data_IF_654099604571
#
_entry.id   IF_654099604571
#
_cell.length_a   1.000
_cell.length_b   1.000
_cell.length_c   1.000
_cell.angle_alpha   90.00
_cell.angle_beta   90.00
_cell.angle_gamma   90.00
#
_symmetry.space_group_name_H-M   'P 1'
#
loop_
_entity.id
_entity.type
_entity.pdbx_description
1 polymer ?
#
# COMPACT_ATOMS: atom_id res chain seq x y z
N UNK A 1 -23.64 -22.58 11.22
CA UNK A 1 -21.57 -22.66 11.64
C UNK A 1 -21.41 -23.32 10.71
N UNK A 2 -21.61 -24.07 9.63
CA UNK A 2 -21.04 -24.44 8.53
C UNK A 2 -20.82 -23.61 7.64
N UNK A 3 -21.95 -22.66 6.95
CA UNK A 3 -21.99 -21.37 6.09
C UNK A 3 -20.60 -20.49 6.65
N UNK A 4 -20.77 -20.29 7.72
CA UNK A 4 -19.65 -19.29 8.56
C UNK A 4 -18.09 -19.58 8.59
N UNK A 5 -18.38 -21.12 9.11
CA UNK A 5 -16.89 -21.74 8.92
C UNK A 5 -16.06 -21.53 7.52
N UNK A 6 -17.31 -22.06 6.04
CA UNK A 6 -16.55 -21.13 5.15
C UNK A 6 -16.18 -20.25 4.45
N UNK A 7 -17.45 -18.95 4.47
CA UNK A 7 -16.89 -17.82 4.59
C UNK A 7 -16.23 -17.60 5.04
N UNK A 8 -15.41 -17.46 6.31
CA UNK A 8 -14.50 -16.92 7.46
C UNK A 8 -13.43 -17.24 6.84
N UNK A 9 -12.98 -18.58 6.29
CA UNK A 9 -11.65 -19.06 5.94
C UNK A 9 -11.36 -17.95 4.31
N UNK A 10 -13.04 -18.23 3.38
CA UNK A 10 -12.04 -17.61 2.42
C UNK A 10 -12.41 -15.97 2.27
N UNK A 11 -12.96 -15.12 3.81
CA UNK A 11 -12.55 -13.95 3.45
C UNK A 11 -11.31 -14.20 3.97
N UNK A 12 -10.69 -14.49 4.83
CA UNK A 12 -9.11 -14.35 5.40
C UNK A 12 -8.15 -14.45 3.79
N UNK A 13 -8.61 -15.57 3.47
CA UNK A 13 -8.08 -15.93 1.75
C UNK A 13 -8.33 -14.62 0.82
N UNK A 14 -8.93 -14.12 0.98
CA UNK A 14 -9.62 -12.78 -0.48
C UNK A 14 -8.72 -11.65 0.12
N UNK A 15 -8.90 -11.33 1.34
CA UNK A 15 -8.41 -10.12 2.03
C UNK A 15 -6.71 -10.40 2.09
N UNK A 16 -5.99 -11.22 2.20
CA UNK A 16 -4.50 -11.11 2.13
C UNK A 16 -3.95 -11.02 0.40
N UNK A 17 -5.27 -11.39 -0.21
CA UNK A 17 -4.79 -11.43 -1.57
C UNK A 17 -5.32 -9.94 -2.40
N UNK A 18 -6.40 -9.48 -1.69
CA UNK A 18 -6.96 -8.05 -2.36
C UNK A 18 -5.20 -6.99 -1.38
N UNK A 19 -5.26 -6.91 0.22
CA UNK A 19 -4.27 -6.71 0.74
C UNK A 19 -2.60 -6.48 -0.55
N UNK A 20 -2.25 -7.70 -0.78
CA UNK A 20 -1.26 -7.91 -1.49
C UNK A 20 -1.87 -6.90 -2.89
N UNK A 21 -2.65 -7.28 -3.89
CA UNK A 21 -2.89 -6.57 -4.63
C UNK A 21 -2.63 -5.10 -4.88
N UNK A 22 -3.31 -4.26 -3.57
CA UNK A 22 -3.06 -3.55 -3.15
C UNK A 22 -1.97 -2.94 -3.06
N UNK A 23 -1.19 -3.81 -2.45
CA UNK A 23 0.43 -3.30 -1.79
C UNK A 23 1.41 -3.20 -3.01
N UNK A 24 1.41 -4.37 -4.38
CA UNK A 24 2.05 -4.35 -5.52
C UNK A 24 1.65 -3.06 -5.86
N UNK A 25 0.39 -2.04 -6.57
CA UNK A 25 0.34 -1.28 -6.60
C UNK A 25 0.96 -0.08 -5.96
N UNK A 26 0.63 -0.06 -4.73
CA UNK A 26 1.27 0.91 -4.05
C UNK A 26 2.29 1.30 -3.97
N UNK A 27 3.29 0.15 -4.29
CA UNK A 27 4.85 0.07 -4.24
C UNK A 27 5.12 0.81 -5.78
N UNK A 28 4.59 0.41 -6.84
CA UNK A 28 4.50 1.00 -7.97
C UNK A 28 4.30 2.66 -7.82
N UNK A 29 3.67 3.06 -7.24
CA UNK A 29 3.60 4.77 -6.98
C UNK A 29 4.63 4.87 -6.46
N UNK A 30 5.53 4.44 -5.33
CA UNK A 30 6.73 5.37 -4.82
C UNK A 30 7.70 4.25 -5.34
N UNK A 31 7.77 3.86 -6.20
CA UNK A 31 8.94 3.36 -6.89
C UNK A 31 10.37 4.22 -6.85
N UNK A 32 10.12 5.38 -7.69
CA UNK A 32 11.02 5.76 -7.91
C UNK A 32 11.63 6.65 -6.40
N UNK A 33 10.60 6.29 -5.51
CA UNK A 33 11.71 7.24 -3.83
C UNK A 33 12.20 5.95 -3.19
N UNK A 34 11.62 4.80 -3.57
CA UNK A 34 12.26 3.72 -2.95
C UNK A 34 13.67 3.25 -3.60
N UNK A 35 14.06 3.32 -4.95
CA UNK A 35 14.95 3.08 -6.07
C UNK A 35 15.99 4.24 -6.05
N UNK A 36 17.46 3.68 -5.86
CA UNK A 36 18.29 5.07 -5.84
C UNK A 36 18.59 5.73 -4.66
N UNK A 37 18.23 5.80 -3.47
CA UNK A 37 18.22 6.27 -2.03
C UNK A 37 19.42 5.61 -1.51
N UNK A 38 19.63 4.60 -1.38
CA UNK A 38 20.21 3.58 -0.50
C UNK A 38 19.74 3.59 0.32
N UNK A 39 18.49 3.20 0.34
CA UNK A 39 17.92 2.80 1.64
C UNK A 39 18.32 2.21 2.51
N UNK A 40 18.09 1.83 4.24
CA UNK A 40 18.40 0.87 4.77
C UNK A 40 16.98 0.00 4.89
N UNK A 41 17.46 -1.65 4.70
CA UNK A 41 16.38 -2.50 4.55
C UNK A 41 15.60 -2.35 6.05
N UNK A 42 15.41 -1.64 7.37
CA UNK A 42 15.15 -1.33 8.19
C UNK A 42 14.39 -0.80 7.68
N UNK A 43 14.32 0.59 7.50
CA UNK A 43 13.71 1.76 7.03
C UNK A 43 12.73 1.24 5.53
N UNK A 44 12.91 0.36 4.42
CA UNK A 44 12.11 -0.30 3.67
C UNK A 44 10.74 -1.61 4.47
N UNK A 45 11.60 -2.04 5.60
CA UNK A 45 10.46 -2.87 5.91
C UNK A 45 9.45 -1.57 7.07
N UNK A 46 10.10 -0.49 7.81
CA UNK A 46 8.58 0.02 8.30
C UNK A 46 7.98 1.02 7.05
N UNK A 47 8.31 1.05 6.07
CA UNK A 47 7.67 1.51 4.83
C UNK A 47 6.65 1.06 4.36
N UNK A 48 7.09 -0.76 4.58
CA UNK A 48 5.95 -1.88 4.24
C UNK A 48 4.87 -2.16 4.57
N UNK A 49 5.59 -2.17 6.48
CA UNK A 49 4.76 -1.82 7.52
C UNK A 49 3.30 -1.27 7.33
N UNK A 50 4.19 0.38 7.75
CA UNK A 50 2.59 1.60 7.43
C UNK A 50 2.37 1.57 6.23
N UNK A 51 2.80 1.29 5.00
CA UNK A 51 1.93 0.93 3.99
C UNK A 51 0.73 0.07 3.73
N UNK A 52 1.29 -1.23 4.57
CA UNK A 52 0.13 -2.19 5.13
C UNK A 52 -1.17 -1.75 5.66
N UNK A 53 -0.86 -1.04 6.85
CA UNK A 53 -1.78 -0.23 7.65
C UNK A 53 -2.73 0.55 7.50
N UNK A 54 -2.15 1.40 6.11
CA UNK A 54 -2.90 2.42 5.41
C UNK A 54 -3.75 1.99 4.37
N UNK A 55 -3.50 0.90 4.16
CA UNK A 55 -4.33 -0.31 2.67
C UNK A 55 -5.26 -0.94 3.80
N UNK A 56 -5.18 -1.55 4.70
CA UNK A 56 -6.45 -2.41 5.60
C UNK A 56 -7.64 -1.71 5.30
N UNK A 57 -7.90 -0.79 5.66
CA UNK A 57 -9.27 -0.08 5.44
C UNK A 57 -9.98 -0.32 3.93
N UNK A 58 -9.11 0.05 2.92
CA UNK A 58 -9.23 0.17 1.29
C UNK A 58 -9.38 -1.79 1.05
N UNK A 59 -8.79 -2.76 1.56
CA UNK A 59 -9.21 -4.20 1.34
C UNK A 59 -10.10 -4.75 1.85
N UNK A 60 -10.68 -4.31 2.95
CA UNK A 60 -11.68 -4.53 3.78
C UNK A 60 -13.10 -4.72 3.07
N UNK A 61 -13.40 -4.07 2.41
CA UNK A 61 -14.54 -4.01 1.36
C UNK A 61 -14.87 -5.07 0.37
N UNK A 62 -13.86 -4.75 -0.53
CA UNK A 62 -13.44 -5.56 -1.47
C UNK A 62 -13.54 -7.02 -0.90
N UNK A 63 -12.30 -7.08 0.18
CA UNK A 63 -12.58 -8.86 0.41
C UNK A 63 -14.00 -9.27 0.84
N UNK A 64 -14.63 -8.32 1.53
CA UNK A 64 -15.81 -8.92 1.86
C UNK A 64 -16.68 -8.80 0.84
N UNK A 65 -16.70 -8.38 -0.13
CA UNK A 65 -17.42 -8.53 -1.41
C UNK A 65 -16.92 -9.94 -2.26
N UNK A 66 -15.67 -9.86 -2.27
CA UNK A 66 -15.23 -11.32 -2.94
C UNK A 66 -15.40 -12.43 -1.92
N UNK A 67 -15.58 -12.62 -1.00
CA UNK A 67 -15.94 -13.84 0.03
C UNK A 67 -16.91 -13.92 -0.04
N UNK A 68 -18.01 -12.98 -0.24
CA UNK A 68 -19.35 -13.11 -0.20
C UNK A 68 -19.88 -13.95 -1.47
N UNK A 69 -19.73 -13.59 -2.60
CA UNK A 69 -19.48 -13.86 -4.33
C UNK A 69 -18.87 -15.42 -4.24
N UNK A 70 -17.75 -15.89 -3.97
CA UNK A 70 -17.34 -17.05 -3.57
C UNK A 70 -17.99 -18.27 -2.72
N UNK A 71 -18.07 -17.58 -1.47
CA UNK A 71 -19.07 -18.14 -0.43
C UNK A 71 -20.23 -18.71 -1.04
N UNK A 72 -20.94 -17.40 -2.02
CA UNK A 72 -22.82 -18.13 -2.11
C UNK A 72 -22.45 -18.81 -3.65
N UNK A 73 -21.67 -18.35 -4.43
CA UNK A 73 -21.78 -19.21 -5.77
C UNK A 73 -20.90 -20.25 -5.73
N UNK A 74 -20.28 -21.12 -4.73
CA UNK A 74 -19.83 -22.15 -4.39
C UNK A 74 -20.98 -23.06 -3.54
N UNK A 75 -21.99 -22.46 -2.67
CA UNK A 75 -23.23 -22.82 -2.32
C UNK A 75 -24.21 -23.14 -3.69
N UNK A 76 -24.42 -22.18 -4.35
CA UNK A 76 -25.37 -22.44 -5.10
C UNK A 76 -24.43 -23.48 -6.07
N UNK A 77 -23.60 -23.58 -6.61
CA UNK A 77 -22.87 -24.09 -7.67
C UNK A 77 -23.36 -25.84 -7.06
N UNK A 78 -23.11 -26.20 -5.98
CA UNK A 78 -23.11 -27.41 -5.21
C UNK A 78 -24.45 -27.88 -4.89
N UNK A 79 -25.40 -26.74 -5.12
CA UNK A 79 -27.16 -27.16 -4.64
C UNK A 79 -27.59 -27.21 -3.54
N UNK A 80 -26.53 -26.31 -2.33
CA UNK A 80 -26.00 -26.64 -1.11
C UNK A 80 -27.27 -25.75 -0.58
N UNK A 81 -27.03 -24.56 -1.21
CA UNK A 81 -28.23 -23.57 -1.18
C UNK A 81 -29.68 -23.77 -1.35
N UNK A 82 -29.78 -24.52 -2.33
CA UNK A 82 -31.32 -24.90 -2.70
C UNK A 82 -31.51 -26.29 -2.30
N UNK A 83 -31.00 -27.24 -2.00
CA UNK A 83 -31.44 -28.34 -0.85
C UNK A 83 -32.00 -27.73 0.88
N UNK A 84 -30.79 -26.32 1.14
CA UNK A 84 -31.40 -26.05 2.53
C UNK A 84 -32.56 -24.87 2.21
N UNK A 85 -32.82 -24.37 0.89
CA UNK A 85 -34.29 -23.72 1.09
C UNK A 85 -35.81 -24.81 0.74
N UNK A 86 -35.10 -25.84 0.33
CA UNK A 86 -36.20 -27.03 -0.14
C UNK A 86 -36.67 -27.67 1.39
N UNK A 87 -35.70 -27.84 1.93
CA UNK A 87 -36.01 -27.88 3.84
C UNK A 87 -36.48 -26.72 4.41
N UNK A 88 -37.26 -26.01 3.70
CA UNK A 88 -37.62 -24.89 4.35
C UNK A 88 -36.95 -23.72 4.98
N UNK A 89 -35.93 -24.20 4.90
CA UNK A 89 -35.15 -22.48 5.98
C UNK A 89 -34.77 -21.32 4.96
N UNK A 90 -35.08 -20.30 5.48
CA UNK A 90 -35.53 -19.16 5.27
C UNK A 90 -34.12 -18.40 5.25
N UNK A 91 -33.82 -17.31 4.15
CA UNK A 91 -32.77 -17.45 3.31
C UNK A 91 -32.03 -16.57 4.68
N UNK A 92 -32.56 -15.32 5.19
CA UNK A 92 -32.20 -14.81 5.92
C UNK A 92 -31.63 -15.30 7.24
N UNK A 93 -32.03 -16.67 7.69
CA UNK A 93 -31.33 -17.52 8.49
C UNK A 93 -29.83 -17.89 8.00
N UNK A 94 -29.68 -18.37 6.45
CA UNK A 94 -28.87 -18.64 6.01
C UNK A 94 -27.49 -17.75 6.34
N UNK A 95 -28.10 -16.26 5.89
CA UNK A 95 -26.94 -14.99 5.72
C UNK A 95 -26.98 -14.47 7.05
N UNK A 96 -27.31 -15.17 8.23
CA UNK A 96 -27.63 -14.02 9.16
C UNK A 96 -26.25 -14.27 10.09
N UNK A 97 -25.41 -15.37 10.13
CA UNK A 97 -24.12 -15.60 10.90
C UNK A 97 -22.86 -14.55 9.81
N UNK A 98 -23.23 -14.44 8.72
CA UNK A 98 -22.66 -14.16 7.60
C UNK A 98 -22.34 -11.92 8.03
N UNK A 99 -23.82 -11.85 8.14
CA UNK A 99 -23.92 -10.37 8.75
C UNK A 99 -23.84 -10.44 9.60
N UNK A 100 -23.89 -11.13 10.65
CA UNK A 100 -23.19 -10.68 12.07
C UNK A 100 -21.80 -10.33 12.04
N UNK A 101 -21.28 -11.56 11.06
CA UNK A 101 -19.82 -11.43 11.06
C UNK A 101 -19.13 -10.01 10.60
N UNK A 102 -19.53 -9.54 9.68
CA UNK A 102 -20.00 -8.49 8.73
C UNK A 102 -20.11 -7.19 9.85
N UNK A 103 -21.12 -7.17 10.61
CA UNK A 103 -21.25 -5.73 11.67
C UNK A 103 -19.86 -5.78 12.53
N UNK A 104 -19.47 -7.03 13.06
CA UNK A 104 -18.35 -7.46 13.97
C UNK A 104 -17.11 -6.56 13.27
N UNK A 105 -16.74 -6.63 12.10
CA UNK A 105 -15.74 -6.27 10.87
C UNK A 105 -16.12 -4.31 10.89
N UNK A 106 -17.17 -4.46 10.81
CA UNK A 106 -17.58 -2.76 10.59
C UNK A 106 -16.96 -1.89 11.19
N UNK A 107 -17.42 -2.59 12.86
CA UNK A 107 -16.91 -1.52 13.97
C UNK A 107 -15.65 -1.97 14.24
N UNK A 108 -14.99 -2.77 14.36
CA UNK A 108 -13.40 -3.30 14.19
C UNK A 108 -12.69 -2.31 13.34
N UNK A 109 -13.41 -2.14 12.48
CA UNK A 109 -12.37 -1.13 10.82
C UNK A 109 -12.67 0.23 11.29
N UNK A 110 -13.73 0.58 11.60
CA UNK A 110 -14.41 1.93 12.38
C UNK A 110 -13.37 2.13 13.61
N UNK A 111 -13.13 1.05 14.32
CA UNK A 111 -12.36 1.61 15.36
C UNK A 111 -10.45 1.52 14.78
N UNK A 112 -10.27 0.74 13.75
CA UNK A 112 -9.05 0.95 13.77
C UNK A 112 -8.68 2.69 12.53
N UNK A 113 -10.03 2.62 11.96
CA UNK A 113 -9.49 3.86 10.99
C UNK A 113 -9.54 4.83 12.21
N UNK A 114 -10.19 5.76 13.52
CA UNK A 114 -10.10 6.14 14.18
C UNK A 114 -9.02 6.55 14.89
N UNK A 115 -8.67 5.54 15.75
CA UNK A 115 -7.24 5.36 16.15
C UNK A 115 -6.17 5.13 15.55
N UNK A 116 -6.05 3.84 15.25
CA UNK A 116 -5.03 3.53 14.27
C UNK A 116 -4.60 4.12 12.90
N UNK A 117 -5.17 4.24 12.09
CA UNK A 117 -5.37 5.18 10.87
C UNK A 117 -4.37 6.42 11.00
N UNK A 118 -4.96 7.18 12.10
CA UNK A 118 -4.29 8.28 11.54
C UNK A 118 -2.83 8.64 12.18
N UNK A 119 -2.32 7.94 13.06
CA UNK A 119 -1.11 7.29 13.57
C UNK A 119 -0.45 6.62 12.72
N UNK A 120 -0.50 5.77 11.59
CA UNK A 120 -0.06 4.88 10.57
C UNK A 120 0.51 5.90 9.44
N UNK A 121 -0.70 6.91 9.00
CA UNK A 121 -1.02 7.55 8.19
C UNK A 121 0.47 8.87 8.31
N UNK A 122 0.29 9.40 9.89
CA UNK A 122 1.22 10.38 9.64
C UNK A 122 2.83 9.87 10.17
N UNK A 123 3.09 8.48 10.63
CA UNK A 123 4.46 8.10 10.50
C UNK A 123 5.06 7.46 8.70
N UNK A 124 4.06 7.20 7.93
CA UNK A 124 3.96 6.71 6.64
C UNK A 124 4.32 8.15 5.60
N UNK A 125 3.54 9.23 6.40
CA UNK A 125 3.96 10.76 5.11
C UNK A 125 5.45 11.35 5.83
N UNK A 126 5.94 10.91 7.34
CA UNK A 126 7.22 11.45 7.73
C UNK A 126 7.91 10.40 7.19
N UNK A 127 7.78 9.29 6.89
CA UNK A 127 9.27 8.74 6.20
C UNK A 127 9.06 9.22 4.80
N UNK A 128 7.87 9.32 3.81
CA UNK A 128 7.94 9.33 2.63
C UNK A 128 8.18 10.67 2.87
N UNK A 129 8.79 11.52 3.63
CA UNK A 129 9.18 13.34 3.27
C UNK A 129 10.39 13.21 3.70
N UNK A 130 11.32 11.93 4.90
CA UNK A 130 12.58 11.46 4.94
C UNK A 130 13.53 10.86 4.06
N UNK A 131 12.58 10.55 3.75
CA UNK A 131 12.89 9.65 1.94
C UNK A 131 13.14 10.59 1.12
N UNK A 132 12.66 12.00 0.78
CA UNK A 132 12.51 12.61 0.15
C UNK A 132 13.25 13.55 0.40
N UNK A 133 13.58 14.10 1.52
CA UNK A 133 14.75 15.24 1.90
C UNK A 133 16.52 14.28 2.42
N UNK A 134 16.59 13.11 1.89
CA UNK A 134 17.04 12.40 1.81
C UNK A 134 17.47 12.65 0.48
N UNK A 135 18.08 13.59 -0.17
CA UNK A 135 18.45 14.00 -1.44
C UNK A 135 18.62 12.54 -2.07
N UNK A 136 18.91 12.30 -3.48
CA UNK A 136 20.07 11.77 -4.31
C UNK A 136 21.07 12.75 -3.70
N UNK A 137 22.21 12.26 -3.46
CA UNK A 137 23.22 13.01 -3.52
C UNK A 137 23.19 13.59 -5.37
N UNK A 138 22.63 14.36 -5.83
CA UNK A 138 23.28 15.45 -6.69
C UNK A 138 24.37 14.40 -7.13
N UNK A 139 23.67 13.27 -8.36
CA UNK A 139 24.72 12.59 -8.96
C UNK A 139 24.84 13.53 -10.14
N UNK A 140 25.32 14.71 -9.78
CA UNK A 140 25.88 15.95 -10.77
C UNK A 140 27.07 14.98 -11.41
N UNK A 141 26.85 13.69 -12.78
CA UNK A 141 27.90 13.38 -13.53
C UNK A 141 29.37 14.21 -13.50
N UNK A 142 30.09 13.75 -13.18
CA UNK A 142 31.42 14.24 -13.54
C UNK A 142 31.57 15.30 -15.31
N UNK A 143 32.02 15.98 -15.31
CA UNK A 143 32.29 16.48 -16.43
C UNK A 143 30.90 17.18 -17.16
N UNK A 144 29.70 17.44 -16.79
CA UNK A 144 28.73 17.38 -17.95
C UNK A 144 27.79 18.69 -17.29
N UNK A 145 27.59 19.15 -17.72
CA UNK A 145 26.04 20.49 -17.52
C UNK A 145 25.33 19.67 -16.96
N UNK A 146 24.38 20.48 -15.50
CA UNK A 146 23.72 19.62 -15.17
C UNK A 146 22.30 20.83 -15.31
N UNK A 147 21.86 20.20 -15.88
CA UNK A 147 20.57 21.40 -16.43
C UNK A 147 19.17 21.31 -15.56
N UNK A 148 18.83 20.88 -14.96
CA UNK A 148 17.79 20.01 -14.60
C UNK A 148 16.95 21.12 -13.61
N UNK A 149 17.63 22.14 -12.94
CA UNK A 149 17.27 23.47 -12.28
C UNK A 149 17.12 24.45 -13.22
N UNK A 150 15.70 24.97 -13.32
CA UNK A 150 15.37 26.17 -14.26
C UNK A 150 15.92 27.20 -14.02
N UNK A 151 17.01 27.71 -15.16
CA UNK A 151 17.68 28.82 -14.65
C UNK A 151 18.86 28.71 -14.20
N UNK A 152 19.56 27.69 -13.78
CA UNK A 152 20.53 27.28 -13.52
C UNK A 152 21.49 26.16 -14.38
N UNK A 153 22.64 26.41 -14.71
CA UNK A 153 23.51 24.97 -15.50
C UNK A 153 24.50 24.94 -14.09
N UNK A 154 24.85 23.29 -13.82
CA UNK A 154 25.69 23.45 -13.00
C UNK A 154 27.02 22.48 -13.03
N UNK A 155 28.07 23.05 -13.26
CA UNK A 155 29.15 22.21 -13.80
C UNK A 155 29.96 21.75 -12.60
N UNK A 156 30.07 20.23 -12.50
CA UNK A 156 31.17 19.94 -11.40
C UNK A 156 32.58 19.13 -12.20
N UNK A 157 33.69 19.45 -11.70
CA UNK A 157 34.83 19.19 -12.66
C UNK A 157 35.61 17.97 -11.67
N UNK A 158 34.84 17.73 -10.32
CA UNK A 158 35.75 16.34 -9.81
C UNK A 158 34.88 16.24 -8.30
N UNK A 159 34.08 14.70 -8.42
CA UNK A 159 33.81 14.00 -6.75
C UNK A 159 34.45 13.46 -6.16
N UNK A 160 34.43 14.17 -5.17
CA UNK A 160 35.43 13.15 -3.74
C UNK A 160 34.87 12.16 -3.79
N UNK A 161 35.64 10.78 -3.80
CA UNK A 161 34.44 9.78 -4.02
C UNK A 161 34.70 9.16 -2.09
N UNK A 162 35.73 9.79 -1.10
CA UNK A 162 35.25 9.55 0.03
C UNK A 162 34.30 10.62 0.72
N UNK A 163 34.78 11.52 0.55
CA UNK A 163 33.61 12.74 1.63
C UNK A 163 32.75 13.51 0.87
N UNK A 164 32.17 13.09 -0.39
CA UNK A 164 30.77 13.52 -1.54
C UNK A 164 31.48 15.08 -1.65
N UNK A 165 32.71 15.33 -1.28
CA UNK A 165 32.84 17.00 -1.56
C UNK A 165 33.03 17.47 -3.31
N UNK A 166 32.30 18.39 -3.84
CA UNK A 166 32.70 18.72 -4.87
C UNK A 166 33.48 19.63 -5.51
N UNK A 167 34.22 19.60 -6.01
CA UNK A 167 35.84 20.33 -6.82
C UNK A 167 35.03 20.74 -7.71
N UNK A 168 35.47 22.03 -8.15
CA UNK A 168 35.42 22.78 -9.45
C UNK A 168 33.79 22.88 -9.44
N UNK A 169 33.07 23.75 -8.60
CA UNK A 169 31.81 23.78 -8.86
C UNK A 169 32.13 25.48 -9.92
N UNK A 170 30.95 25.05 -10.72
CA UNK A 170 31.36 26.59 -11.63
C UNK A 170 29.01 26.49 -11.84
N UNK A 171 28.51 27.79 -11.34
CA UNK A 171 27.21 27.95 -11.74
C UNK A 171 26.95 29.06 -12.64
N UNK A 172 26.33 28.55 -14.11
CA UNK A 172 26.02 29.33 -14.96
C UNK A 172 24.67 29.83 -14.68
N UNK A 173 23.96 31.01 -14.57
CA UNK A 173 22.93 31.53 -14.94
C UNK A 173 22.03 31.30 -16.52
N UNK A 174 21.57 30.91 -16.63
CA UNK A 174 20.70 30.78 -18.21
C UNK A 174 19.97 31.45 -18.17
N UNK A 175 20.66 32.95 -18.64
CA UNK A 175 19.33 34.30 -18.99
C UNK A 175 18.98 33.88 -20.74
N UNK A 176 18.50 32.69 -20.59
CA UNK A 176 17.78 32.31 -22.01
C UNK A 176 16.12 32.72 -21.52
N UNK A 177 15.60 33.39 -22.08
CA UNK A 177 14.14 34.05 -22.07
C UNK A 177 13.56 32.56 -22.58
#
# INVERSE_FOLDING_TARGET
IFVFKAYSLLFVGTFFICLFIFMMQFMWRYVDELIGKGLTLDVLAHFFYYAGLTLIPMSLPLAILLASLITFGNLGERFELLSMKAAGIPLIRILQPIIIFNILLCIGSFYFQNVTGPEAQKKFYTLIYSMKQKSPELEIPEGIFYSEIPGYNIFVEKKGKENGMLYGVMIYLSLIH
#
